data_IF_388396081462
#
_entry.id   IF_388396081462
#
_cell.length_a   1.000
_cell.length_b   1.000
_cell.length_c   1.000
_cell.angle_alpha   90.00
_cell.angle_beta   90.00
_cell.angle_gamma   90.00
#
_symmetry.space_group_name_H-M   'P 1'
#
loop_
_entity.id
_entity.type
_entity.pdbx_description
1 polymer ?
#
# COMPACT_ATOMS: atom_id res chain seq x y z
N UNK A 1 -0.83 -8.37 35.31
CA UNK A 1 -1.55 -8.03 33.72
C UNK A 1 -0.01 -8.51 32.40
N UNK A 2 -0.60 -8.94 31.77
CA UNK A 2 0.51 -10.04 30.49
C UNK A 2 0.76 -8.89 29.72
N UNK A 3 2.03 -8.72 28.85
CA UNK A 3 2.52 -7.96 27.97
C UNK A 3 3.30 -8.59 26.77
N UNK A 4 3.00 -8.43 25.63
CA UNK A 4 3.05 -8.94 24.48
C UNK A 4 3.58 -7.79 22.96
N UNK A 5 4.29 -8.51 22.45
CA UNK A 5 4.76 -7.47 20.82
C UNK A 5 3.91 -8.16 20.07
N UNK A 6 2.95 -7.39 19.24
CA UNK A 6 2.47 -7.34 18.20
C UNK A 6 2.51 -6.44 16.74
N UNK A 7 2.84 -6.79 16.09
CA UNK A 7 2.98 -5.56 15.09
C UNK A 7 4.23 -4.70 15.15
N UNK A 8 5.15 -5.35 15.84
CA UNK A 8 5.94 -4.02 16.26
C UNK A 8 5.75 -3.48 17.77
N UNK A 9 4.25 -3.14 18.29
CA UNK A 9 4.45 -2.94 18.90
C UNK A 9 4.12 -3.81 20.40
N UNK A 10 4.26 -2.72 21.50
CA UNK A 10 4.22 -3.73 22.87
C UNK A 10 3.05 -3.33 23.45
N UNK A 11 1.80 -4.50 24.26
CA UNK A 11 0.64 -3.99 24.72
C UNK A 11 0.31 -4.92 25.72
N UNK A 12 -0.39 -4.53 26.22
CA UNK A 12 -1.07 -4.72 27.65
C UNK A 12 -2.26 -5.31 27.94
N UNK A 13 -2.16 -6.75 28.18
CA UNK A 13 -3.88 -6.76 28.47
C UNK A 13 -4.40 -6.27 29.91
N UNK A 14 -5.77 -5.62 29.40
CA UNK A 14 -6.27 -5.22 30.40
C UNK A 14 -7.48 -5.98 30.89
N UNK A 15 -7.39 -7.35 30.24
CA UNK A 15 -9.01 -7.97 30.73
C UNK A 15 -8.04 -9.82 30.88
N UNK A 16 -8.40 -10.42 31.99
CA UNK A 16 -7.79 -11.56 31.93
C UNK A 16 -8.77 -12.84 31.07
N UNK A 17 -7.84 -13.68 30.41
CA UNK A 17 -8.61 -14.54 29.72
C UNK A 17 -9.01 -13.80 28.31
N UNK A 18 -8.47 -12.82 27.95
CA UNK A 18 -8.97 -12.04 26.88
C UNK A 18 -8.62 -12.99 25.59
N UNK A 19 -9.46 -13.41 24.43
CA UNK A 19 -9.29 -13.76 23.33
C UNK A 19 -9.06 -13.55 21.79
N UNK A 20 -8.98 -11.68 22.60
CA UNK A 20 -8.63 -10.61 21.33
C UNK A 20 -7.37 -10.45 21.40
N UNK A 21 -7.20 -10.44 19.93
CA UNK A 21 -5.95 -9.79 19.45
C UNK A 21 -4.97 -8.44 19.60
N UNK A 22 -4.10 -8.44 20.20
CA UNK A 22 -3.22 -6.92 20.48
C UNK A 22 -4.15 -6.47 18.95
N UNK A 23 -4.27 -4.94 19.23
CA UNK A 23 -4.69 -4.22 18.09
C UNK A 23 -4.78 -2.72 18.67
N UNK A 24 -4.64 -2.05 17.79
CA UNK A 24 -5.47 -0.36 18.27
C UNK A 24 -6.68 -0.40 18.63
N UNK A 25 -7.39 0.48 19.57
CA UNK A 25 -8.67 0.38 20.07
C UNK A 25 -9.36 -1.19 20.55
N UNK A 26 -8.47 -2.25 20.78
CA UNK A 26 -9.27 -3.32 20.92
C UNK A 26 -9.40 -3.45 22.57
N UNK A 27 -10.52 -3.32 23.00
CA UNK A 27 -10.91 -3.60 24.35
C UNK A 27 -10.03 -4.40 25.45
N UNK A 28 -9.47 -5.59 25.00
CA UNK A 28 -8.55 -6.46 25.87
C UNK A 28 -7.42 -5.71 25.89
N UNK A 29 -6.76 -4.70 24.76
CA UNK A 29 -5.17 -4.10 25.09
C UNK A 29 -4.82 -2.88 25.08
N UNK A 30 -4.26 -2.50 25.58
CA UNK A 30 -3.49 -1.27 25.29
C UNK A 30 -1.91 -1.03 25.16
N UNK A 31 -1.49 -0.18 24.25
CA UNK A 31 -0.59 0.07 23.69
C UNK A 31 0.53 0.46 24.70
N UNK A 32 1.98 0.01 24.36
CA UNK A 32 2.37 0.55 25.22
C UNK A 32 3.34 1.06 24.71
N UNK A 33 4.04 0.39 23.82
CA UNK A 33 5.22 1.05 22.63
C UNK A 33 4.85 0.81 21.12
N UNK A 34 4.98 1.94 20.17
CA UNK A 34 5.16 1.72 18.79
C UNK A 34 4.55 3.08 17.82
N UNK A 35 4.82 2.80 17.25
CA UNK A 35 4.26 3.93 15.84
C UNK A 35 2.78 3.55 14.99
N UNK A 36 1.49 4.11 15.51
CA UNK A 36 0.25 3.69 15.17
C UNK A 36 0.08 3.94 13.51
N UNK A 37 1.08 4.41 13.02
CA UNK A 37 1.25 5.20 11.48
C UNK A 37 1.23 4.05 10.90
N UNK A 38 0.08 3.70 9.90
CA UNK A 38 0.01 2.62 8.75
C UNK A 38 0.92 3.87 7.43
N UNK A 39 2.17 3.22 7.01
CA UNK A 39 2.59 4.02 5.59
C UNK A 39 3.24 2.62 4.84
N UNK A 40 2.82 3.63 3.20
CA UNK A 40 3.53 2.19 2.28
C UNK A 40 4.53 3.10 1.22
N UNK A 41 5.52 2.26 0.49
CA UNK A 41 6.56 2.27 0.12
C UNK A 41 6.04 1.98 -1.05
N UNK A 42 6.41 2.31 -2.12
CA UNK A 42 6.24 1.93 -3.93
C UNK A 42 7.74 1.79 -4.30
N UNK A 43 8.09 0.38 -4.65
CA UNK A 43 9.32 0.56 -5.27
C UNK A 43 9.27 0.11 -7.35
N UNK A 44 10.00 -0.01 -7.40
CA UNK A 44 10.04 -0.44 -8.83
C UNK A 44 11.28 -1.94 -9.01
N UNK A 45 11.01 -2.96 -9.87
CA UNK A 45 11.75 -3.77 -10.10
C UNK A 45 13.32 -3.23 -10.51
N UNK A 46 13.18 -2.64 -11.90
CA UNK A 46 13.89 -2.49 -12.56
C UNK A 46 14.50 -1.06 -12.36
N UNK A 47 14.20 -0.41 -11.17
CA UNK A 47 14.62 0.96 -10.86
C UNK A 47 13.47 2.11 -11.70
N UNK A 48 14.06 3.70 -11.32
CA UNK A 48 13.36 4.43 -12.24
C UNK A 48 13.76 5.03 -13.52
N UNK A 49 14.93 4.73 -13.67
CA UNK A 49 15.08 5.00 -15.08
C UNK A 49 15.11 4.05 -16.52
N UNK A 50 14.44 4.92 -17.52
CA UNK A 50 14.13 3.83 -18.80
C UNK A 50 14.46 5.02 -19.95
N UNK A 51 14.60 4.14 -20.69
CA UNK A 51 14.55 4.46 -22.50
C UNK A 51 12.99 4.48 -22.32
N UNK A 52 12.28 5.34 -23.00
CA UNK A 52 10.75 5.15 -23.72
C UNK A 52 10.42 4.22 -24.77
N UNK A 53 11.83 3.58 -25.42
CA UNK A 53 10.89 2.19 -25.93
C UNK A 53 11.48 0.71 -25.30
N UNK A 54 12.01 1.03 -24.04
CA UNK A 54 12.43 -0.13 -23.59
C UNK A 54 11.44 -0.15 -22.37
N UNK A 55 11.13 0.72 -21.89
CA UNK A 55 10.12 0.65 -20.74
C UNK A 55 8.89 -0.54 -20.16
N UNK A 56 9.96 -1.10 -19.31
CA UNK A 56 9.06 -2.32 -18.56
C UNK A 56 9.36 -2.36 -17.79
N UNK A 57 8.64 -2.48 -16.18
CA UNK A 57 8.96 -2.79 -14.86
C UNK A 57 7.86 -3.17 -14.08
N UNK A 58 7.70 -3.40 -13.09
CA UNK A 58 6.74 -4.01 -11.59
C UNK A 58 6.78 -2.58 -10.77
N UNK A 59 5.89 -1.95 -10.57
CA UNK A 59 5.47 -1.32 -9.50
C UNK A 59 5.78 -2.52 -8.02
N UNK A 60 5.98 -1.96 -7.07
CA UNK A 60 5.44 -2.87 -6.05
C UNK A 60 5.44 -2.38 -4.87
N UNK A 61 4.43 -1.96 -3.82
CA UNK A 61 4.69 -1.87 -2.24
C UNK A 61 5.37 -3.03 -1.51
N UNK A 62 5.26 -1.64 -0.21
CA UNK A 62 5.69 -2.51 0.87
C UNK A 62 4.94 -1.64 1.82
N UNK A 63 4.48 -2.71 3.09
CA UNK A 63 4.09 -1.84 4.33
C UNK A 63 4.32 -1.79 5.35
N UNK A 64 4.16 -0.53 6.18
CA UNK A 64 4.96 -0.89 7.98
C UNK A 64 3.88 -0.38 8.42
N UNK A 65 3.49 -1.08 10.07
CA UNK A 65 2.93 -0.51 10.85
C UNK A 65 3.28 -0.68 11.97
N UNK A 66 3.66 0.63 12.94
CA UNK A 66 4.03 0.38 13.75
C UNK A 66 5.36 0.16 13.73
N UNK A 67 6.25 0.79 13.13
CA UNK A 67 7.51 0.23 12.54
C UNK A 67 7.90 -0.82 12.45
N UNK A 68 7.41 -1.51 12.05
CA UNK A 68 7.29 -3.20 11.48
C UNK A 68 6.48 -3.54 10.12
N UNK A 69 7.24 -4.41 8.73
CA UNK A 69 6.88 -4.37 7.74
C UNK A 69 5.61 -5.34 8.04
N UNK A 70 4.53 -4.99 7.72
CA UNK A 70 3.06 -5.70 7.41
C UNK A 70 2.74 -6.22 6.03
N UNK A 71 3.80 -5.92 4.93
CA UNK A 71 3.23 -6.46 3.71
C UNK A 71 2.53 -7.35 3.11
N UNK A 72 2.74 -8.58 4.03
CA UNK A 72 2.64 -9.84 3.79
C UNK A 72 1.05 -9.80 4.80
N UNK A 73 0.77 -9.12 5.48
CA UNK A 73 -0.72 -8.77 5.94
C UNK A 73 -1.74 -7.74 5.03
N UNK A 74 -1.23 -7.07 4.00
CA UNK A 74 -1.98 -6.65 3.04
C UNK A 74 -2.44 -7.29 2.07
N UNK A 75 -3.63 -7.66 1.87
CA UNK A 75 -4.20 -8.19 0.80
C UNK A 75 -4.27 -7.77 -0.58
N UNK A 76 -4.12 -8.63 -1.44
CA UNK A 76 -3.76 -8.01 -2.87
C UNK A 76 -5.63 -6.98 -3.17
N UNK A 77 -6.84 -7.90 -2.74
CA UNK A 77 -8.30 -6.94 -2.81
C UNK A 77 -8.22 -5.90 -2.81
N UNK A 78 -7.13 -5.69 -1.13
CA UNK A 78 -7.12 -4.32 -0.55
C UNK A 78 -6.45 -3.20 -1.14
N UNK A 79 -5.67 -3.29 -2.26
CA UNK A 79 -4.92 -2.28 -3.15
C UNK A 79 -5.58 -2.09 -4.03
N UNK A 80 -5.51 -0.48 -4.34
CA UNK A 80 -5.54 -0.37 -5.56
C UNK A 80 -4.83 0.72 -6.03
N UNK A 81 -4.98 0.76 -7.57
CA UNK A 81 -3.92 1.30 -8.24
C UNK A 81 -4.95 2.27 -9.30
N UNK A 82 -4.21 4.16 -9.49
CA UNK A 82 -4.76 5.14 -10.13
C UNK A 82 -3.68 5.29 -10.96
N UNK A 83 -4.17 6.17 -12.25
CA UNK A 83 -3.16 6.85 -13.71
C UNK A 83 -3.28 7.74 -13.11
N UNK A 84 -2.36 8.88 -13.37
CA UNK A 84 -2.54 10.65 -13.78
C UNK A 84 -2.20 10.83 -14.68
N UNK A 85 -2.31 10.96 -16.05
CA UNK A 85 -1.78 11.37 -17.08
C UNK A 85 -2.50 12.83 -17.64
N UNK A 86 -3.39 13.26 -17.14
CA UNK A 86 -4.24 14.54 -17.68
C UNK A 86 -5.38 14.18 -18.04
N UNK A 87 -5.86 13.18 -18.37
CA UNK A 87 -6.85 12.50 -19.39
C UNK A 87 -7.35 11.91 -18.31
N UNK A 88 -8.74 12.51 -17.56
CA UNK A 88 -9.04 11.46 -16.88
C UNK A 88 -10.34 10.45 -17.21
N UNK A 89 -10.87 10.69 -18.43
CA UNK A 89 -11.69 9.76 -19.15
C UNK A 89 -10.90 8.30 -19.47
N UNK A 90 -9.49 8.09 -19.94
CA UNK A 90 -8.05 6.75 -19.88
C UNK A 90 -8.25 6.66 -18.57
N UNK A 91 -7.19 7.49 -18.23
CA UNK A 91 -7.23 6.95 -16.45
C UNK A 91 -7.83 5.82 -16.10
N UNK A 92 -9.50 7.04 -15.48
CA UNK A 92 -10.72 5.70 -15.06
C UNK A 92 -10.90 4.69 -15.77
N UNK A 93 -10.42 4.73 -16.98
CA UNK A 93 -10.32 2.90 -18.03
C UNK A 93 -9.18 2.25 -17.86
N UNK A 94 -8.51 2.77 -17.42
CA UNK A 94 -6.97 2.35 -16.93
C UNK A 94 -7.43 1.49 -15.60
N UNK A 95 -8.11 2.51 -14.41
CA UNK A 95 -7.73 2.12 -13.28
C UNK A 95 -9.05 1.06 -13.02
N UNK A 96 -9.82 0.86 -13.94
CA UNK A 96 -10.77 -0.34 -13.74
C UNK A 96 -10.10 -1.85 -14.59
N UNK A 97 -9.68 -1.54 -15.57
CA UNK A 97 -8.42 -2.39 -15.96
C UNK A 97 -7.69 -3.27 -15.33
N UNK A 98 -6.96 -1.90 -14.37
CA UNK A 98 -5.97 -2.66 -13.41
C UNK A 98 -6.93 -2.91 -12.32
N UNK A 99 -7.77 -2.79 -12.04
CA UNK A 99 -8.55 -3.30 -10.74
C UNK A 99 -8.07 -5.12 -10.73
N UNK A 100 -7.93 -5.08 -9.33
CA UNK A 100 -7.16 -6.52 -8.84
C UNK A 100 -5.99 -6.54 -8.98
N UNK A 101 -4.99 -5.74 -9.65
CA UNK A 101 -3.44 -6.01 -9.88
C UNK A 101 -2.87 -6.74 -8.72
N UNK A 102 -3.09 -5.95 -7.17
CA UNK A 102 -3.15 -6.04 -6.13
C UNK A 102 -1.45 -5.19 -5.38
N UNK A 103 -0.51 -6.18 -4.74
CA UNK A 103 0.43 -5.50 -4.21
C UNK A 103 1.96 -5.57 -5.69
N UNK A 104 1.55 -6.07 -6.71
CA UNK A 104 2.43 -5.53 -7.73
C UNK A 104 1.33 -5.43 -8.89
N UNK A 105 2.44 -4.28 -9.85
CA UNK A 105 2.14 -3.91 -10.46
C UNK A 105 2.75 -3.59 -12.04
N UNK A 106 2.53 -4.82 -13.02
CA UNK A 106 3.61 -4.73 -13.93
C UNK A 106 2.71 -3.49 -14.96
N UNK A 107 4.06 -2.68 -15.38
CA UNK A 107 4.10 -1.70 -16.42
C UNK A 107 4.78 -1.73 -17.29
N UNK A 108 4.12 -1.75 -18.54
CA UNK A 108 4.90 -1.50 -19.68
C UNK A 108 4.48 0.22 -20.58
N UNK A 109 5.13 0.40 -21.61
CA UNK A 109 4.80 1.75 -22.38
C UNK A 109 3.72 2.04 -22.89
N UNK A 110 2.79 1.13 -22.70
CA UNK A 110 1.16 1.56 -23.15
C UNK A 110 0.43 1.69 -21.95
N UNK A 111 0.95 1.87 -20.65
CA UNK A 111 0.58 2.43 -19.18
C UNK A 111 0.24 3.39 -18.69
N UNK A 112 1.71 3.91 -19.49
CA UNK A 112 2.39 5.26 -19.65
C UNK A 112 1.48 6.81 -20.57
N UNK A 113 0.58 6.08 -21.08
CA UNK A 113 -0.34 6.87 -21.70
C UNK A 113 -0.24 6.82 -23.00
N UNK A 114 -1.23 7.23 -23.76
CA UNK A 114 -0.91 7.57 -25.84
C UNK A 114 -0.08 8.80 -25.43
N UNK A 115 -0.14 9.95 -24.69
CA UNK A 115 0.63 11.99 -24.60
C UNK A 115 1.98 11.73 -24.29
N UNK A 116 2.07 10.27 -23.55
CA UNK A 116 3.58 10.71 -22.49
C UNK A 116 4.77 10.72 -23.61
N UNK A 117 4.96 10.52 -24.40
CA UNK A 117 6.22 11.37 -25.55
C UNK A 117 6.20 12.43 -25.72
N UNK A 118 4.91 13.37 -25.57
CA UNK A 118 5.08 14.57 -25.66
C UNK A 118 4.85 15.37 -24.12
N UNK A 119 4.38 14.65 -23.10
CA UNK A 119 3.83 15.35 -22.02
C UNK A 119 5.01 14.74 -20.97
N UNK A 120 5.50 13.54 -21.24
CA UNK A 120 6.70 12.94 -20.68
C UNK A 120 6.17 12.98 -18.94
N UNK A 121 4.82 13.33 -18.27
CA UNK A 121 4.78 12.59 -17.34
C UNK A 121 3.12 11.34 -16.96
N UNK A 122 3.72 11.03 -15.83
CA UNK A 122 2.52 10.05 -15.74
C UNK A 122 2.76 9.50 -13.87
N UNK A 123 1.71 9.90 -13.16
CA UNK A 123 1.89 9.26 -12.12
C UNK A 123 0.96 8.01 -11.61
N UNK A 124 1.34 7.38 -10.99
CA UNK A 124 0.74 6.23 -9.97
C UNK A 124 0.63 6.39 -8.48
N UNK A 125 -0.40 6.14 -8.42
CA UNK A 125 -0.84 6.08 -7.31
C UNK A 125 -1.24 5.02 -6.70
N UNK A 126 -0.90 4.58 -5.60
CA UNK A 126 -1.74 2.93 -4.45
C UNK A 126 -1.83 3.33 -3.81
N UNK A 127 -3.04 2.64 -2.93
CA UNK A 127 -3.41 3.14 -1.52
C UNK A 127 -4.00 1.66 -1.64
N UNK A 128 -3.41 1.08 0.16
CA UNK A 128 -3.62 0.28 0.88
C UNK A 128 -4.50 0.15 2.09
N UNK A 129 -5.50 -0.55 2.17
CA UNK A 129 -5.90 -0.70 3.40
C UNK A 129 -4.98 -2.16 4.00
N UNK A 130 -5.08 -1.63 5.48
CA UNK A 130 -4.71 -3.26 6.56
C UNK A 130 -5.69 -3.34 7.28
N UNK A 131 -6.39 -4.74 6.83
CA UNK A 131 -7.29 -4.74 8.61
C UNK A 131 -6.40 -5.60 9.47
N UNK A 132 -7.35 -4.74 10.64
CA UNK A 132 -6.78 -5.29 12.13
C UNK A 132 -7.59 -5.95 12.79
N UNK A 133 -8.30 -6.81 12.75
CA UNK A 133 -9.63 -7.11 13.30
C UNK A 133 -10.96 -6.59 13.11
N UNK A 134 -12.03 -5.79 12.98
CA UNK A 134 -12.63 -5.57 12.11
C UNK A 134 -12.28 -3.82 12.04
N UNK A 135 -11.34 -3.12 12.73
CA UNK A 135 -10.45 -2.47 12.39
C UNK A 135 -9.55 -2.12 10.57
N UNK A 136 -9.28 -0.80 10.48
CA UNK A 136 -8.76 -0.99 9.03
C UNK A 136 -7.87 0.70 9.33
N UNK A 137 -6.57 0.32 8.89
CA UNK A 137 -5.89 1.68 8.28
C UNK A 137 -5.47 2.01 6.70
N UNK A 138 -5.45 3.43 6.51
CA UNK A 138 -5.50 3.24 5.06
C UNK A 138 -4.28 4.32 4.89
N UNK A 139 -3.42 3.89 3.59
CA UNK A 139 -2.39 4.42 3.02
C UNK A 139 -2.21 4.70 2.05
N UNK A 140 -1.53 5.73 1.35
CA UNK A 140 -1.17 5.13 0.01
C UNK A 140 -0.05 6.52 -0.27
N UNK A 141 0.41 6.28 -1.37
CA UNK A 141 1.72 6.89 -1.82
C UNK A 141 1.63 6.81 -3.32
N UNK A 142 2.17 7.79 -4.20
CA UNK A 142 2.41 8.00 -5.62
C UNK A 142 3.75 8.24 -6.16
N UNK A 143 3.85 7.69 -7.77
CA UNK A 143 5.24 7.73 -8.29
C UNK A 143 5.23 8.20 -9.29
N UNK A 144 6.07 9.13 -9.86
CA UNK A 144 5.41 9.92 -11.07
C UNK A 144 7.00 9.58 -12.24
N UNK A 145 6.67 9.32 -13.37
CA UNK A 145 7.57 8.81 -14.39
C UNK A 145 7.69 9.88 -15.54
#
# INVERSE_FOLDING_TARGET
ADTVWHYGCKWKCLMTGTADEPQYAAAGWAMLEGNPEFTIEIGSTKGWYFDIETFSTTLYITGKLYNRDVTDHILDADVSWTRDTGNVSEDNAWAVKRAGAGKNLPLTIDDLGPNYTNMRVCTFKAQALLRDGQQFEVAENFVTF
#
